data_IF_701247313896
#
_entry.id   IF_701247313896
#
_cell.length_a   1.000
_cell.length_b   1.000
_cell.length_c   1.000
_cell.angle_alpha   90.00
_cell.angle_beta   90.00
_cell.angle_gamma   90.00
#
_symmetry.space_group_name_H-M   'P 1'
#
loop_
_entity.id
_entity.type
_entity.pdbx_description
1 polymer ?
#
# COMPACT_ATOMS: atom_id res chain seq x y z
N UNK A 1 -6.09 -1.52 6.88
CA UNK A 1 -4.25 -1.92 6.54
C UNK A 1 -4.21 -3.06 6.44
N UNK A 2 -3.64 -3.53 5.25
CA UNK A 2 -3.80 -5.11 5.00
C UNK A 2 -2.76 -5.20 3.77
N UNK A 3 -2.04 -6.40 3.59
CA UNK A 3 -0.96 -6.55 2.08
C UNK A 3 -1.91 -6.55 0.94
N UNK A 4 -1.30 -6.66 0.10
CA UNK A 4 -2.37 -6.78 -1.59
C UNK A 4 -2.08 -8.01 -1.81
N UNK A 5 -3.30 -9.46 -1.87
CA UNK A 5 -3.07 -10.93 -1.92
C UNK A 5 -4.34 -11.01 -2.69
N UNK A 6 -5.10 -12.36 -2.97
CA UNK A 6 -5.84 -12.39 -3.65
C UNK A 6 -7.22 -12.65 -3.12
N UNK A 7 -6.74 -13.18 -1.57
CA UNK A 7 -7.79 -12.34 -1.04
C UNK A 7 -8.42 -11.18 -0.45
N UNK A 8 -7.25 -10.01 -0.58
CA UNK A 8 -7.40 -8.71 -0.31
C UNK A 8 -8.15 -7.81 -1.20
N UNK A 9 -7.84 -8.41 -2.66
CA UNK A 9 -7.97 -7.74 -3.78
C UNK A 9 -9.18 -7.18 -3.71
N UNK A 10 -9.35 -5.83 -3.90
CA UNK A 10 -10.78 -4.91 -4.06
C UNK A 10 -11.36 -5.29 -2.45
N UNK A 11 -10.91 -5.24 -1.51
CA UNK A 11 -11.56 -5.77 -0.25
C UNK A 11 -11.99 -4.07 0.02
N UNK A 12 -12.29 -3.60 -0.84
CA UNK A 12 -12.74 -2.16 -0.22
C UNK A 12 -13.50 -1.78 -1.83
N UNK A 13 -14.72 -2.60 -2.06
CA UNK A 13 -15.68 -2.66 -3.68
C UNK A 13 -16.29 -1.89 -3.46
N UNK A 14 -17.20 -1.60 -4.58
CA UNK A 14 -18.67 -0.83 -4.54
C UNK A 14 -19.75 -0.61 -3.62
N UNK A 15 -19.82 -1.92 -3.20
CA UNK A 15 -20.74 -2.58 -2.08
C UNK A 15 -20.29 -2.12 -0.58
N UNK A 16 -19.07 -2.46 -0.55
CA UNK A 16 -18.29 -1.71 0.90
C UNK A 16 -18.51 -0.18 0.85
N UNK A 17 -18.26 0.32 -0.25
CA UNK A 17 -17.93 1.69 -0.40
C UNK A 17 -19.52 2.50 -0.33
N UNK A 18 -20.61 1.86 -0.71
CA UNK A 18 -22.06 2.31 -0.48
C UNK A 18 -22.53 2.14 1.13
N UNK A 19 -21.77 1.25 1.68
CA UNK A 19 -22.38 1.16 3.22
C UNK A 19 -21.50 1.64 3.98
N UNK A 20 -20.47 2.48 3.46
CA UNK A 20 -19.77 4.04 4.54
C UNK A 20 -21.05 5.00 4.57
N UNK A 21 -20.58 5.23 6.02
CA UNK A 21 -21.64 6.55 6.69
C UNK A 21 -21.96 7.45 5.90
N UNK A 22 -22.88 8.53 5.87
CA UNK A 22 -22.85 9.55 4.68
C UNK A 22 -21.51 10.96 5.79
N UNK A 23 -21.22 11.17 4.78
CA UNK A 23 -19.46 12.07 5.25
C UNK A 23 -18.47 12.06 5.49
N UNK A 24 -18.44 10.35 5.41
CA UNK A 24 -17.25 9.62 5.53
C UNK A 24 -15.88 9.74 4.85
N UNK A 25 -14.81 9.74 5.37
CA UNK A 25 -13.39 9.91 4.72
C UNK A 25 -12.90 7.64 4.85
N UNK A 26 -12.39 8.10 3.18
CA UNK A 26 -11.81 6.69 3.15
C UNK A 26 -9.81 7.00 2.92
N UNK A 27 -9.02 6.69 4.09
CA UNK A 27 -7.50 6.77 3.84
C UNK A 27 -6.89 5.05 3.27
N UNK A 28 -6.21 5.35 2.65
CA UNK A 28 -5.48 4.49 1.92
C UNK A 28 -3.89 4.51 1.84
N UNK A 29 -3.02 3.77 2.79
CA UNK A 29 -1.63 4.15 3.06
C UNK A 29 -1.18 2.36 2.85
N UNK A 30 -1.72 1.48 2.39
CA UNK A 30 -1.65 0.33 1.92
C UNK A 30 -1.10 -0.42 1.07
N UNK A 31 -1.83 -0.59 -0.03
CA UNK A 31 -1.31 -0.87 -1.17
C UNK A 31 -3.08 -0.70 -2.17
N UNK A 32 -2.77 -0.03 -3.33
CA UNK A 32 -3.70 0.48 -4.70
C UNK A 32 -4.87 -0.52 -4.45
N UNK A 33 -4.48 -1.35 -4.74
CA UNK A 33 -5.24 -3.24 -5.43
C UNK A 33 -6.39 -3.74 -4.19
N UNK A 34 -6.18 -2.57 -2.89
CA UNK A 34 -7.47 -3.20 -1.87
C UNK A 34 -8.43 -2.27 -2.25
N UNK A 35 -8.46 -1.18 -2.94
CA UNK A 35 -9.33 -0.72 -3.03
C UNK A 35 -9.68 -0.56 -4.90
N UNK A 36 -11.37 -0.40 -5.03
CA UNK A 36 -11.47 -0.71 -6.53
C UNK A 36 -11.59 0.75 -6.91
N UNK A 37 -10.40 1.27 -7.54
CA UNK A 37 -10.36 2.79 -8.01
C UNK A 37 -11.90 3.50 -8.83
N UNK A 38 -12.22 2.34 -9.96
CA UNK A 38 -13.34 3.15 -10.24
C UNK A 38 -14.62 2.97 -9.48
N UNK A 39 -14.74 2.25 -8.32
CA UNK A 39 -16.10 2.30 -7.45
C UNK A 39 -15.43 3.51 -6.67
N UNK A 40 -14.67 3.89 -6.19
CA UNK A 40 -13.69 5.06 -5.28
C UNK A 40 -14.22 5.94 -5.83
N UNK A 41 -13.77 6.10 -7.21
CA UNK A 41 -14.30 7.59 -8.03
C UNK A 41 -15.82 7.87 -8.08
N UNK A 42 -16.73 6.90 -8.38
CA UNK A 42 -18.13 7.20 -8.51
C UNK A 42 -18.71 7.52 -7.19
N UNK A 43 -18.35 6.92 -5.96
CA UNK A 43 -18.37 7.12 -4.55
C UNK A 43 -18.35 8.29 -4.48
N UNK A 44 -17.16 9.21 -4.80
CA UNK A 44 -16.65 10.09 -4.36
C UNK A 44 -17.11 11.42 -5.34
N UNK A 45 -17.56 11.01 -6.25
CA UNK A 45 -18.59 12.39 -7.25
C UNK A 45 -20.16 11.73 -6.88
N UNK A 46 -20.46 10.79 -6.59
CA UNK A 46 -21.92 10.71 -7.11
C UNK A 46 -22.80 10.18 -5.68
N UNK A 47 -21.55 9.51 -4.75
CA UNK A 47 -21.78 8.96 -3.42
C UNK A 47 -22.61 9.85 -2.01
N UNK A 48 -22.07 8.75 -0.68
CA UNK A 48 -22.30 9.46 0.34
C UNK A 48 -21.16 9.74 1.23
N UNK A 49 -19.80 9.47 0.62
CA UNK A 49 -18.63 9.45 0.93
C UNK A 49 -17.75 11.58 0.96
N UNK A 50 -17.51 11.78 2.25
CA UNK A 50 -16.54 13.47 1.69
C UNK A 50 -15.87 13.49 1.00
N UNK A 51 -15.05 12.40 1.17
CA UNK A 51 -13.35 12.40 0.99
C UNK A 51 -12.73 11.27 0.68
N UNK A 52 -11.74 11.23 0.05
CA UNK A 52 -10.58 10.10 0.28
C UNK A 52 -9.27 10.55 0.45
N UNK A 53 -8.34 10.25 1.11
CA UNK A 53 -6.53 10.43 1.26
C UNK A 53 -5.81 9.02 1.27
N UNK A 54 -5.54 9.11 -0.35
CA UNK A 54 -4.68 8.04 -1.02
C UNK A 54 -3.12 8.58 -1.36
N UNK A 55 -2.16 7.40 -0.72
CA UNK A 55 -0.89 7.61 -1.09
C UNK A 55 -0.51 6.31 -1.69
N UNK A 56 -1.46 5.59 -2.47
CA UNK A 56 -0.97 4.46 -2.92
C UNK A 56 -2.36 4.28 -4.19
N UNK A 57 -1.38 3.97 -5.05
CA UNK A 57 -3.07 3.68 -6.28
C UNK A 57 -3.17 2.10 -7.17
N UNK A 58 -3.66 1.92 -7.79
CA UNK A 58 -3.82 1.35 -8.46
C UNK A 58 -2.53 0.76 -9.74
N UNK A 59 -2.47 1.92 -10.42
CA UNK A 59 -1.46 2.02 -11.41
C UNK A 59 -0.21 2.82 -10.42
N UNK A 60 0.62 2.56 -10.23
CA UNK A 60 1.69 3.29 -9.95
C UNK A 60 2.94 3.40 -11.13
N UNK A 61 3.40 5.03 -11.70
CA UNK A 61 2.59 6.15 -11.30
C UNK A 61 1.39 6.37 -11.47
N UNK A 62 0.17 6.91 -10.70
CA UNK A 62 -0.46 7.24 -10.93
C UNK A 62 -0.76 7.96 -12.29
N UNK A 63 -1.98 7.51 -13.30
CA UNK A 63 -1.59 8.09 -14.93
C UNK A 63 -2.35 9.97 -14.94
N UNK A 64 -1.52 10.11 -15.72
CA UNK A 64 -1.46 11.88 -15.79
C UNK A 64 -3.43 12.24 -15.87
N UNK A 65 -4.17 11.35 -16.92
CA UNK A 65 -5.38 10.87 -17.38
C UNK A 65 -6.20 10.54 -15.95
N UNK A 66 -5.94 10.14 -15.27
CA UNK A 66 -6.63 9.35 -14.17
C UNK A 66 -7.65 10.81 -13.42
N UNK A 67 -9.07 10.49 -13.22
CA UNK A 67 -10.00 11.43 -13.14
C UNK A 67 -9.87 11.83 -10.84
N UNK A 68 -9.09 10.95 -10.30
CA UNK A 68 -8.55 11.20 -9.78
C UNK A 68 -7.95 12.59 -8.88
N UNK A 69 -6.69 13.46 -9.80
CA UNK A 69 -6.42 14.46 -10.17
C UNK A 69 -7.18 15.36 -10.24
N UNK A 70 -8.43 15.35 -10.87
CA UNK A 70 -9.56 15.98 -10.49
C UNK A 70 -10.58 16.14 -9.53
N UNK A 71 -10.79 15.53 -8.90
CA UNK A 71 -11.71 15.33 -7.95
C UNK A 71 -10.95 16.31 -6.36
N UNK A 72 -11.71 16.96 -6.39
CA UNK A 72 -11.76 18.35 -5.13
C UNK A 72 -11.78 17.84 -3.70
N UNK A 73 -12.10 16.50 -3.69
CA UNK A 73 -11.85 16.02 -2.54
C UNK A 73 -11.45 14.65 -2.38
N UNK A 74 -10.63 14.76 -2.81
CA UNK A 74 -9.22 13.58 -2.54
C UNK A 74 -7.88 14.34 -2.41
N UNK A 75 -7.51 13.90 -1.23
CA UNK A 75 -6.17 14.36 -1.10
C UNK A 75 -4.86 12.98 -1.82
N UNK A 76 -3.89 13.57 -2.60
CA UNK A 76 -3.24 12.39 -3.48
C UNK A 76 -1.66 12.62 -2.55
N UNK A 77 -0.67 11.55 -2.26
CA UNK A 77 0.60 11.34 -2.31
C UNK A 77 1.04 10.30 -2.82
N UNK A 78 2.40 10.49 -3.16
CA UNK A 78 3.13 9.54 -4.41
C UNK A 78 3.70 8.37 -3.77
N UNK A 79 3.13 7.99 -3.01
CA UNK A 79 3.75 6.30 -2.28
C UNK A 79 4.85 6.94 -1.59
N UNK A 80 4.20 7.51 -0.18
CA UNK A 80 5.69 8.61 0.75
C UNK A 80 5.23 8.60 2.01
N UNK A 81 3.97 7.81 2.49
CA UNK A 81 3.88 7.46 3.47
C UNK A 81 4.59 6.92 4.76
N UNK A 82 5.22 6.25 4.09
CA UNK A 82 6.22 5.43 4.72
C UNK A 82 7.97 6.37 4.52
N UNK A 83 7.94 7.15 3.75
CA UNK A 83 9.46 7.96 3.86
C UNK A 83 9.54 9.04 4.70
N UNK A 84 10.20 8.28 5.73
CA UNK A 84 10.67 9.29 6.60
C UNK A 84 12.48 9.25 6.75
N UNK A 85 12.95 10.27 7.25
CA UNK A 85 14.59 9.88 7.29
C UNK A 85 14.97 9.26 7.85
N UNK A 86 14.27 8.20 9.54
CA UNK A 86 14.68 6.92 9.99
C UNK A 86 14.26 5.80 9.81
N UNK A 87 13.07 5.67 9.46
CA UNK A 87 12.83 4.70 8.13
C UNK A 87 13.46 4.50 7.29
N UNK A 88 14.13 5.55 6.58
CA UNK A 88 14.36 4.99 5.11
C UNK A 88 16.17 4.37 5.43
N UNK A 89 17.17 5.35 6.53
CA UNK A 89 18.05 4.87 7.26
C UNK A 89 18.06 3.45 7.67
N UNK A 90 16.79 3.24 8.37
CA UNK A 90 16.85 1.96 9.37
C UNK A 90 16.78 0.54 8.07
N UNK A 91 16.24 1.03 7.10
CA UNK A 91 15.44 -0.09 6.03
C UNK A 91 17.19 -0.18 5.28
N UNK A 92 17.89 0.72 5.43
CA UNK A 92 18.93 0.36 4.34
C UNK A 92 19.84 0.20 5.11
N UNK A 93 20.28 -0.20 6.45
CA UNK A 93 20.58 -0.46 7.10
C UNK A 93 20.55 -2.39 7.71
N UNK A 94 19.16 -2.54 7.64
CA UNK A 94 18.86 -3.41 7.55
C UNK A 94 19.29 -4.38 6.35
N UNK A 95 18.65 -3.81 4.99
CA UNK A 95 18.92 -4.60 3.96
C UNK A 95 20.99 -4.82 4.05
N UNK A 96 21.48 -3.67 4.33
CA UNK A 96 23.09 -3.96 4.24
C UNK A 96 23.47 -4.93 5.04
N UNK A 97 23.01 -5.30 6.19
CA UNK A 97 22.97 -6.22 7.34
C UNK A 97 22.54 -7.71 6.85
N UNK A 98 21.26 -7.93 6.10
CA UNK A 98 21.04 -9.39 5.76
C UNK A 98 22.12 -9.90 4.93
N UNK A 99 22.82 -8.62 3.79
CA UNK A 99 23.33 -9.28 2.59
C UNK A 99 24.59 -9.59 3.93
N UNK A 100 25.02 -8.79 4.62
CA UNK A 100 26.52 -9.07 5.67
C UNK A 100 26.03 -11.04 5.82
N UNK A 101 25.22 -10.87 7.17
CA UNK A 101 25.01 -12.03 7.61
C UNK A 101 24.48 -12.72 6.46
N UNK A 102 23.93 -12.89 5.32
CA UNK A 102 24.06 -13.96 4.51
C UNK A 102 25.36 -14.32 4.03
N UNK A 103 26.60 -13.44 3.95
CA UNK A 103 27.93 -13.90 3.08
C UNK A 103 28.41 -14.34 4.10
N UNK A 104 27.97 -14.08 5.56
CA UNK A 104 29.47 -14.84 6.86
C UNK A 104 28.69 -16.31 6.75
N UNK A 105 27.68 -16.69 6.17
CA UNK A 105 26.82 -17.87 6.55
C UNK A 105 26.06 -18.27 7.40
N UNK A 106 25.76 -16.95 7.92
CA UNK A 106 24.01 -16.59 9.37
C UNK A 106 22.91 -16.38 8.81
N UNK A 107 21.86 -17.31 8.84
CA UNK A 107 20.57 -16.62 8.56
C UNK A 107 19.67 -15.80 9.30
N UNK A 108 19.19 -15.01 8.39
CA UNK A 108 18.57 -13.89 9.18
C UNK A 108 16.96 -14.50 9.57
N UNK A 109 16.58 -15.20 10.26
CA UNK A 109 15.42 -15.35 10.52
C UNK A 109 13.97 -14.74 10.14
N UNK A 110 14.71 -13.20 11.41
CA UNK A 110 13.54 -12.72 11.30
C UNK A 110 13.31 -11.56 9.99
N UNK A 111 13.91 -11.42 9.07
CA UNK A 111 14.26 -10.98 7.75
C UNK A 111 13.66 -11.83 6.37
N UNK A 112 13.80 -13.06 6.40
CA UNK A 112 13.55 -13.91 5.57
C UNK A 112 11.85 -13.87 5.42
N UNK A 113 11.13 -14.10 4.34
CA UNK A 113 10.03 -14.11 4.55
C UNK A 113 9.11 -15.44 3.73
N UNK A 114 9.82 -16.23 3.04
CA UNK A 114 9.45 -17.15 1.58
C UNK A 114 10.25 -18.37 1.93
N UNK A 115 11.44 -18.61 3.45
CA UNK A 115 12.65 -19.48 3.23
C UNK A 115 12.92 -19.84 5.12
N UNK A 116 11.52 -19.84 5.60
CA UNK A 116 11.75 -20.10 6.99
C UNK A 116 12.27 -21.84 7.35
N UNK A 117 13.29 -21.27 7.93
CA UNK A 117 13.65 -22.57 8.64
C UNK A 117 15.14 -23.47 7.76
N UNK A 118 15.48 -22.78 6.64
CA UNK A 118 16.61 -23.23 5.44
C UNK A 118 17.65 -23.00 6.45
N UNK A 119 18.31 -24.25 6.31
CA UNK A 119 19.41 -24.59 7.36
C UNK A 119 20.90 -24.77 6.62
N UNK A 120 19.99 -25.58 4.95
CA UNK A 120 21.53 -25.83 4.12
C UNK A 120 21.73 -25.04 2.81
N UNK A 121 21.61 -23.55 3.09
CA UNK A 121 21.66 -22.43 1.69
C UNK A 121 23.09 -22.60 1.83
N UNK A 122 23.27 -21.53 0.91
CA UNK A 122 24.62 -21.41 0.09
C UNK A 122 24.43 -20.27 -0.67
N UNK A 123 24.98 -19.17 -0.66
CA UNK A 123 25.23 -18.23 -2.00
C UNK A 123 25.79 -18.77 -3.65
#
# INVERSE_FOLDING_TARGET
HLPNMAETHHVINAERLAMMKPGSVLINTARGPLVDEAALIEALQNGPMRAAGLDVFEVEPLPADSPLLSLQNVLLSGHVAGLDNESHEGTFEMVADTIVKLHSGEWPTDRIVNMKGVSDWTW
#
